data_IF_726940011804
#
_entry.id   IF_726940011804
#
_cell.length_a   1.000
_cell.length_b   1.000
_cell.length_c   1.000
_cell.angle_alpha   90.00
_cell.angle_beta   90.00
_cell.angle_gamma   90.00
#
_symmetry.space_group_name_H-M   'P 1'
#
loop_
_entity.id
_entity.type
_entity.pdbx_description
1 polymer ?
2 non-polymer ?
3 water ?
#
# COMPACT_ATOMS: atom_id res chain seq x y z
N UNK A 2 4.28 21.07 -22.52
CA UNK A 2 3.95 19.65 -22.19
C UNK A 2 4.07 19.38 -20.70
N UNK A 3 5.19 19.73 -20.08
CA UNK A 3 5.16 20.03 -18.67
C UNK A 3 4.05 21.05 -18.40
N UNK A 4 4.05 22.15 -19.13
CA UNK A 4 3.22 23.30 -18.80
C UNK A 4 1.76 22.90 -19.00
N UNK A 5 1.54 22.04 -19.99
CA UNK A 5 0.24 21.48 -20.28
C UNK A 5 -0.21 20.54 -19.20
N UNK A 6 0.74 19.74 -18.69
CA UNK A 6 0.43 18.72 -17.70
C UNK A 6 0.12 19.43 -16.38
N UNK A 7 0.90 20.45 -16.03
CA UNK A 7 0.64 21.27 -14.86
C UNK A 7 -0.77 21.88 -14.91
N UNK A 8 -1.13 22.41 -16.08
CA UNK A 8 -2.43 23.04 -16.30
C UNK A 8 -3.56 22.06 -16.02
N UNK A 9 -3.43 20.84 -16.51
CA UNK A 9 -4.47 19.84 -16.35
C UNK A 9 -4.66 19.48 -14.89
N UNK A 10 -3.56 19.41 -14.15
CA UNK A 10 -3.59 19.08 -12.73
C UNK A 10 -4.26 20.17 -11.93
N UNK A 11 -4.02 21.44 -12.30
CA UNK A 11 -4.67 22.57 -11.66
C UNK A 11 -6.19 22.37 -11.67
N UNK A 12 -6.71 21.86 -12.79
CA UNK A 12 -8.14 21.75 -12.95
C UNK A 12 -8.74 20.69 -12.05
N UNK A 13 -7.93 19.83 -11.41
CA UNK A 13 -8.53 18.75 -10.67
C UNK A 13 -8.20 18.87 -9.18
N UNK A 14 -7.21 19.67 -8.84
CA UNK A 14 -6.87 19.84 -7.45
C UNK A 14 -7.73 20.95 -6.86
N UNK A 15 -7.81 20.94 -5.53
CA UNK A 15 -8.48 21.97 -4.78
C UNK A 15 -7.74 23.28 -5.06
N UNK A 16 -8.46 24.40 -5.31
CA UNK A 16 -7.83 25.71 -5.48
C UNK A 16 -7.15 26.15 -4.19
N UNK A 17 -6.14 27.00 -4.33
CA UNK A 17 -5.55 27.67 -3.20
C UNK A 17 -4.12 27.17 -2.96
N UNK A 18 -3.41 27.93 -2.12
CA UNK A 18 -2.10 27.57 -1.61
C UNK A 18 -2.27 27.05 -0.19
N UNK A 19 -1.90 25.80 0.09
CA UNK A 19 -2.10 25.25 1.43
C UNK A 19 -1.18 25.85 2.49
N UNK A 20 -0.16 26.61 2.09
CA UNK A 20 0.70 27.30 3.05
C UNK A 20 -0.09 28.38 3.78
N UNK A 21 -1.17 28.86 3.18
CA UNK A 21 -2.16 29.68 3.86
C UNK A 21 -2.71 29.01 5.12
N UNK A 22 -3.00 27.70 5.09
CA UNK A 22 -3.72 27.17 6.22
C UNK A 22 -2.88 26.15 6.99
N UNK A 23 -1.58 25.99 6.66
CA UNK A 23 -0.78 24.94 7.27
C UNK A 23 0.63 25.42 7.59
N UNK A 24 1.18 24.96 8.73
CA UNK A 24 2.53 25.35 9.15
C UNK A 24 3.39 24.14 9.51
N UNK A 25 4.65 24.44 9.83
CA UNK A 25 5.55 23.54 10.53
C UNK A 25 5.77 22.27 9.70
N UNK A 26 6.19 22.48 8.45
CA UNK A 26 6.40 21.37 7.54
C UNK A 26 7.73 20.72 7.88
N UNK A 27 7.72 19.40 8.10
CA UNK A 27 8.93 18.71 8.52
C UNK A 27 8.96 17.36 7.85
N UNK A 28 9.99 17.13 7.03
CA UNK A 28 10.16 15.88 6.31
C UNK A 28 10.30 14.75 7.34
N UNK A 29 9.47 13.70 7.19
CA UNK A 29 9.54 12.53 8.06
C UNK A 29 9.69 11.26 7.24
N UNK A 30 9.85 11.35 5.92
CA UNK A 30 9.80 10.15 5.12
C UNK A 30 9.97 10.45 3.65
N UNK A 31 10.01 9.37 2.87
CA UNK A 31 10.27 9.39 1.44
C UNK A 31 9.50 8.22 0.82
N UNK A 32 9.02 8.44 -0.39
CA UNK A 32 8.59 7.36 -1.26
C UNK A 32 9.41 7.44 -2.52
N UNK A 33 9.10 6.56 -3.48
CA UNK A 33 9.67 6.67 -4.82
C UNK A 33 9.13 7.93 -5.50
N UNK A 34 7.83 8.25 -5.30
CA UNK A 34 7.18 9.32 -6.04
C UNK A 34 7.39 10.67 -5.36
N UNK A 35 7.79 10.71 -4.09
CA UNK A 35 8.14 11.97 -3.46
C UNK A 35 8.33 11.89 -1.95
N UNK A 36 8.20 13.03 -1.25
CA UNK A 36 8.53 13.09 0.16
C UNK A 36 7.25 13.25 0.95
N UNK A 37 7.38 13.04 2.26
CA UNK A 37 6.29 13.16 3.20
C UNK A 37 6.73 14.06 4.35
N UNK A 38 5.92 15.07 4.63
CA UNK A 38 6.13 15.93 5.78
C UNK A 38 4.96 15.78 6.74
N UNK A 39 5.14 16.22 7.98
CA UNK A 39 4.00 16.59 8.80
C UNK A 39 3.84 18.11 8.77
N UNK A 40 2.60 18.52 9.00
CA UNK A 40 2.26 19.92 9.06
C UNK A 40 1.17 20.05 10.11
N UNK A 41 0.79 21.27 10.40
CA UNK A 41 -0.19 21.53 11.44
C UNK A 41 -1.14 22.56 10.85
N UNK A 42 -2.45 22.32 10.98
CA UNK A 42 -3.45 23.25 10.53
C UNK A 42 -3.47 24.50 11.42
N UNK A 43 -3.36 25.68 10.81
CA UNK A 43 -3.34 26.95 11.55
C UNK A 43 -4.53 27.07 12.50
N UNK A 44 -5.75 26.91 12.00
CA UNK A 44 -6.96 27.26 12.74
C UNK A 44 -7.21 26.41 13.99
N UNK A 45 -6.77 25.14 13.96
CA UNK A 45 -7.19 24.15 14.94
C UNK A 45 -6.01 23.52 15.69
N UNK A 46 -4.79 23.64 15.16
CA UNK A 46 -3.66 22.92 15.71
C UNK A 46 -3.63 21.41 15.39
N UNK A 47 -4.62 20.90 14.66
CA UNK A 47 -4.64 19.51 14.25
C UNK A 47 -3.44 19.18 13.35
N UNK A 48 -3.04 17.90 13.34
CA UNK A 48 -1.88 17.47 12.59
C UNK A 48 -2.35 16.79 11.32
N UNK A 49 -1.58 16.94 10.24
CA UNK A 49 -1.84 16.24 8.99
C UNK A 49 -0.51 15.75 8.45
N UNK A 50 -0.57 14.82 7.49
CA UNK A 50 0.59 14.46 6.69
C UNK A 50 0.44 15.02 5.28
N UNK A 51 1.57 15.33 4.64
CA UNK A 51 1.54 15.96 3.33
C UNK A 51 2.55 15.28 2.42
N UNK A 52 2.05 14.73 1.31
CA UNK A 52 2.91 14.18 0.29
C UNK A 52 3.21 15.28 -0.71
N UNK A 53 4.49 15.53 -0.93
CA UNK A 53 4.91 16.41 -1.99
C UNK A 53 5.61 15.55 -3.03
N UNK A 54 5.24 15.79 -4.29
CA UNK A 54 5.75 15.03 -5.41
C UNK A 54 6.05 16.00 -6.53
N UNK A 55 7.34 16.08 -6.89
CA UNK A 55 7.74 16.93 -7.97
C UNK A 55 7.25 16.34 -9.28
N UNK A 56 6.49 17.18 -10.01
CA UNK A 56 5.94 16.87 -11.32
C UNK A 56 7.01 16.56 -12.37
N UNK A 57 8.23 17.09 -12.20
CA UNK A 57 9.30 16.90 -13.17
C UNK A 57 10.16 15.67 -12.85
N UNK A 58 9.88 14.93 -11.76
CA UNK A 58 10.79 13.91 -11.27
C UNK A 58 10.09 12.56 -11.13
N UNK A 59 9.04 12.33 -11.93
CA UNK A 59 8.29 11.09 -11.83
C UNK A 59 8.72 10.14 -12.94
N UNK A 60 8.79 8.85 -12.60
CA UNK A 60 8.99 7.81 -13.60
C UNK A 60 7.84 7.82 -14.60
N UNK A 61 6.61 8.04 -14.14
CA UNK A 61 5.44 8.11 -15.02
C UNK A 61 4.44 9.16 -14.51
N UNK A 62 4.52 10.35 -15.07
CA UNK A 62 3.91 11.55 -14.53
C UNK A 62 2.41 11.38 -14.35
N UNK A 63 1.77 10.77 -15.36
CA UNK A 63 0.32 10.71 -15.43
C UNK A 63 -0.30 9.87 -14.33
N UNK A 64 0.50 9.10 -13.57
CA UNK A 64 0.00 8.38 -12.42
C UNK A 64 -0.47 9.34 -11.34
N UNK A 65 0.15 10.53 -11.32
CA UNK A 65 -0.18 11.57 -10.37
C UNK A 65 -1.67 11.90 -10.35
N UNK A 66 -2.39 11.72 -11.45
CA UNK A 66 -3.84 11.88 -11.45
C UNK A 66 -4.58 10.84 -10.60
N UNK A 67 -4.02 9.63 -10.44
CA UNK A 67 -4.83 8.53 -9.94
C UNK A 67 -5.33 8.85 -8.53
N UNK A 68 -4.41 9.01 -7.58
CA UNK A 68 -4.80 9.10 -6.18
C UNK A 68 -5.81 10.22 -6.00
N UNK A 69 -5.48 11.41 -6.52
CA UNK A 69 -6.23 12.61 -6.20
C UNK A 69 -7.69 12.53 -6.67
N UNK A 70 -7.96 11.75 -7.72
CA UNK A 70 -9.32 11.59 -8.19
C UNK A 70 -9.96 10.40 -7.48
N UNK A 71 -9.22 9.30 -7.36
CA UNK A 71 -9.82 8.02 -7.01
C UNK A 71 -10.25 8.06 -5.54
N UNK A 72 -9.38 8.57 -4.67
CA UNK A 72 -9.66 8.53 -3.25
C UNK A 72 -10.27 9.83 -2.77
N UNK A 73 -10.81 10.64 -3.71
CA UNK A 73 -11.10 12.04 -3.47
C UNK A 73 -11.88 12.20 -2.16
N UNK A 74 -12.99 11.46 -2.02
CA UNK A 74 -13.88 11.63 -0.86
C UNK A 74 -14.09 10.30 -0.15
N UNK A 75 -13.31 9.28 -0.54
CA UNK A 75 -13.50 7.91 -0.09
C UNK A 75 -13.08 7.78 1.38
N UNK A 76 -13.82 7.00 2.18
CA UNK A 76 -13.67 7.06 3.63
C UNK A 76 -13.94 5.70 4.28
N UNK A 77 -12.97 4.78 4.16
CA UNK A 77 -13.02 3.49 4.82
C UNK A 77 -12.18 3.51 6.11
N UNK A 78 -12.50 2.64 7.05
CA UNK A 78 -11.80 2.56 8.34
C UNK A 78 -10.36 2.05 8.16
N UNK A 79 -10.12 1.16 7.20
CA UNK A 79 -8.77 0.68 7.01
C UNK A 79 -8.09 1.37 5.84
N UNK A 80 -8.59 2.54 5.44
CA UNK A 80 -7.84 3.33 4.49
C UNK A 80 -7.52 4.69 5.09
N UNK A 81 -6.32 5.19 4.75
CA UNK A 81 -5.89 6.52 5.16
C UNK A 81 -6.74 7.58 4.45
N UNK A 82 -7.16 8.62 5.18
CA UNK A 82 -8.01 9.63 4.58
C UNK A 82 -7.17 10.69 3.86
N UNK A 83 -7.56 10.97 2.62
CA UNK A 83 -7.05 12.11 1.87
C UNK A 83 -7.99 13.27 2.18
N UNK A 84 -7.46 14.47 2.39
CA UNK A 84 -8.34 15.59 2.74
C UNK A 84 -8.44 16.52 1.55
N UNK A 85 -7.31 16.77 0.90
CA UNK A 85 -7.20 17.89 -0.02
C UNK A 85 -5.97 17.72 -0.87
N UNK A 86 -6.05 18.14 -2.14
CA UNK A 86 -4.86 18.19 -2.99
C UNK A 86 -4.69 19.59 -3.52
N UNK A 87 -3.43 19.99 -3.69
CA UNK A 87 -3.13 21.32 -4.17
C UNK A 87 -1.99 21.21 -5.16
N UNK A 88 -1.89 22.19 -6.05
CA UNK A 88 -0.71 22.36 -6.89
C UNK A 88 0.04 23.59 -6.39
N UNK A 89 1.28 23.35 -5.95
CA UNK A 89 2.11 24.38 -5.37
C UNK A 89 3.41 24.41 -6.13
N UNK A 90 3.57 25.40 -7.03
CA UNK A 90 4.78 25.50 -7.84
C UNK A 90 4.79 24.36 -8.84
N UNK A 91 5.86 23.55 -8.86
CA UNK A 91 5.89 22.37 -9.72
C UNK A 91 5.79 21.11 -8.87
N UNK A 92 5.09 21.21 -7.73
CA UNK A 92 4.82 20.07 -6.88
C UNK A 92 3.32 19.89 -6.71
N UNK A 93 2.90 18.62 -6.59
CA UNK A 93 1.58 18.27 -6.11
C UNK A 93 1.66 17.89 -4.63
N UNK A 94 0.81 18.52 -3.83
CA UNK A 94 0.71 18.26 -2.41
C UNK A 94 -0.62 17.62 -2.12
N UNK A 95 -0.57 16.52 -1.37
CA UNK A 95 -1.79 15.83 -1.00
C UNK A 95 -1.86 15.77 0.52
N UNK A 96 -2.83 16.45 1.09
CA UNK A 96 -2.94 16.54 2.53
C UNK A 96 -3.70 15.33 3.01
N UNK A 97 -3.10 14.59 3.93
CA UNK A 97 -3.72 13.36 4.40
C UNK A 97 -3.74 13.36 5.91
N UNK A 98 -4.40 12.34 6.45
CA UNK A 98 -4.46 12.12 7.88
C UNK A 98 -3.10 11.60 8.33
N UNK A 99 -2.72 11.97 9.54
CA UNK A 99 -1.42 11.60 10.04
C UNK A 99 -1.54 10.36 10.92
N UNK A 100 -0.76 9.32 10.60
CA UNK A 100 -0.74 8.09 11.37
C UNK A 100 0.50 8.04 12.25
N UNK A 101 0.25 7.87 13.56
CA UNK A 101 1.23 8.01 14.63
C UNK A 101 2.24 6.86 14.62
N UNK A 102 1.75 5.62 14.51
CA UNK A 102 2.57 4.45 14.79
C UNK A 102 3.51 4.08 13.64
N UNK A 103 3.50 4.83 12.54
CA UNK A 103 4.43 4.62 11.44
C UNK A 103 4.06 3.39 10.64
N UNK A 104 4.97 2.94 9.77
CA UNK A 104 4.71 1.89 8.79
C UNK A 104 5.15 0.51 9.26
N UNK A 105 4.49 -0.50 8.69
CA UNK A 105 4.78 -1.90 8.98
C UNK A 105 6.25 -2.23 8.70
N UNK A 106 6.87 -1.55 7.75
CA UNK A 106 8.22 -1.92 7.37
C UNK A 106 9.13 -1.96 8.59
N UNK A 107 9.03 -0.95 9.46
CA UNK A 107 9.92 -0.83 10.59
C UNK A 107 9.80 -2.03 11.53
N UNK A 108 8.58 -2.54 11.63
CA UNK A 108 8.28 -3.68 12.47
C UNK A 108 8.82 -4.98 11.85
N UNK A 109 8.65 -5.11 10.55
CA UNK A 109 8.94 -6.34 9.86
C UNK A 109 10.44 -6.57 9.75
N UNK A 110 11.22 -5.47 9.74
CA UNK A 110 12.66 -5.62 9.69
C UNK A 110 13.28 -5.65 11.08
N UNK A 111 12.55 -5.43 12.17
CA UNK A 111 13.16 -5.41 13.50
C UNK A 111 12.63 -6.50 14.43
N UNK A 112 11.70 -7.32 13.95
CA UNK A 112 11.03 -8.25 14.83
C UNK A 112 10.24 -9.23 14.00
N UNK A 113 9.86 -10.33 14.66
CA UNK A 113 9.07 -11.41 14.10
C UNK A 113 7.73 -11.46 14.83
N UNK A 114 6.70 -11.03 14.11
CA UNK A 114 5.34 -11.05 14.59
C UNK A 114 4.89 -12.48 14.79
N UNK A 115 3.94 -12.68 15.70
CA UNK A 115 3.20 -13.92 15.82
C UNK A 115 2.00 -13.87 14.88
N UNK A 116 1.32 -15.01 14.76
CA UNK A 116 0.31 -15.21 13.74
C UNK A 116 -0.96 -14.46 14.07
N UNK A 117 -1.20 -14.17 15.35
CA UNK A 117 -2.36 -13.38 15.72
C UNK A 117 -2.18 -11.96 15.19
N UNK A 118 -0.96 -11.43 15.29
CA UNK A 118 -0.68 -10.09 14.85
C UNK A 118 -0.71 -10.05 13.34
N UNK A 119 -0.14 -11.08 12.71
CA UNK A 119 -0.16 -11.21 11.27
C UNK A 119 -1.61 -11.25 10.79
N UNK A 120 -2.47 -11.99 11.49
CA UNK A 120 -3.85 -12.10 11.06
C UNK A 120 -4.50 -10.72 11.12
N UNK A 121 -4.25 -10.01 12.24
CA UNK A 121 -4.81 -8.68 12.46
C UNK A 121 -4.49 -7.78 11.27
N UNK A 122 -3.23 -7.82 10.83
CA UNK A 122 -2.82 -7.02 9.70
C UNK A 122 -3.59 -7.44 8.45
N UNK A 123 -3.63 -8.73 8.15
CA UNK A 123 -4.22 -9.22 6.91
C UNK A 123 -5.73 -8.99 6.89
N UNK A 124 -6.39 -9.22 8.02
CA UNK A 124 -7.82 -8.94 8.14
C UNK A 124 -8.10 -7.51 7.68
N UNK A 125 -7.35 -6.56 8.24
CA UNK A 125 -7.60 -5.15 8.02
C UNK A 125 -7.34 -4.79 6.55
N UNK A 126 -6.20 -5.25 6.02
CA UNK A 126 -5.87 -5.04 4.63
C UNK A 126 -7.00 -5.57 3.73
N UNK A 127 -7.52 -6.75 4.07
CA UNK A 127 -8.47 -7.41 3.19
C UNK A 127 -9.81 -6.67 3.19
N UNK A 128 -10.27 -6.22 4.36
CA UNK A 128 -11.42 -5.32 4.42
C UNK A 128 -11.25 -4.17 3.42
N UNK A 129 -10.15 -3.42 3.58
CA UNK A 129 -9.81 -2.39 2.63
C UNK A 129 -9.91 -2.91 1.20
N UNK A 130 -9.27 -4.04 0.88
CA UNK A 130 -9.25 -4.53 -0.48
C UNK A 130 -10.63 -5.00 -0.93
N UNK A 131 -11.46 -5.49 -0.01
CA UNK A 131 -12.76 -5.99 -0.45
C UNK A 131 -13.52 -4.81 -1.04
N UNK A 132 -13.62 -3.74 -0.26
CA UNK A 132 -14.45 -2.61 -0.63
C UNK A 132 -13.87 -1.98 -1.89
N UNK A 133 -12.54 -1.89 -1.94
CA UNK A 133 -11.87 -1.18 -3.02
C UNK A 133 -11.99 -1.94 -4.33
N UNK A 134 -11.74 -3.25 -4.28
CA UNK A 134 -11.67 -4.08 -5.47
C UNK A 134 -13.02 -4.13 -6.16
N UNK A 135 -14.06 -4.06 -5.32
CA UNK A 135 -15.43 -4.06 -5.81
C UNK A 135 -15.80 -2.76 -6.55
N UNK A 136 -14.91 -1.74 -6.53
CA UNK A 136 -15.17 -0.49 -7.23
C UNK A 136 -14.20 -0.32 -8.40
N UNK A 137 -13.57 -1.42 -8.81
CA UNK A 137 -12.65 -1.44 -9.92
C UNK A 137 -11.30 -0.82 -9.56
N UNK A 138 -10.97 -0.77 -8.25
CA UNK A 138 -9.77 -0.09 -7.79
C UNK A 138 -8.67 -1.12 -7.48
N UNK A 139 -7.60 -1.11 -8.29
CA UNK A 139 -6.40 -1.86 -8.03
C UNK A 139 -5.39 -0.92 -7.36
N UNK A 140 -4.90 -1.29 -6.18
CA UNK A 140 -3.86 -0.56 -5.48
C UNK A 140 -2.51 -0.64 -6.19
N UNK A 141 -2.02 -1.85 -6.45
CA UNK A 141 -0.80 -2.15 -7.21
C UNK A 141 0.47 -1.76 -6.46
N UNK A 142 0.40 -1.52 -5.16
CA UNK A 142 1.62 -1.26 -4.42
C UNK A 142 1.44 -1.72 -2.99
N UNK A 143 0.80 -2.88 -2.85
CA UNK A 143 0.72 -3.56 -1.57
C UNK A 143 2.11 -4.04 -1.20
N UNK A 144 2.57 -3.60 -0.03
CA UNK A 144 3.81 -4.04 0.56
C UNK A 144 3.84 -3.41 1.95
N UNK A 145 4.88 -3.70 2.72
CA UNK A 145 4.87 -3.34 4.13
C UNK A 145 4.98 -1.81 4.29
N UNK A 146 5.56 -1.12 3.32
CA UNK A 146 5.66 0.33 3.42
C UNK A 146 4.33 1.00 3.08
N UNK A 147 3.32 0.23 2.62
CA UNK A 147 2.02 0.78 2.30
C UNK A 147 1.05 0.57 3.46
N UNK A 148 1.52 0.09 4.60
CA UNK A 148 0.63 -0.20 5.71
C UNK A 148 1.02 0.69 6.89
N UNK A 149 0.05 1.46 7.39
CA UNK A 149 0.32 2.40 8.48
C UNK A 149 -0.42 1.96 9.72
N UNK A 150 0.10 2.38 10.88
CA UNK A 150 -0.50 2.02 12.16
C UNK A 150 -0.82 3.28 12.95
N UNK A 151 -1.97 3.22 13.64
CA UNK A 151 -2.33 4.20 14.66
C UNK A 151 -1.57 3.83 15.93
N UNK A 152 -1.49 4.80 16.85
CA UNK A 152 -0.75 4.60 18.09
C UNK A 152 -1.42 3.53 18.93
N UNK A 153 -2.70 3.25 18.66
CA UNK A 153 -3.47 2.24 19.37
C UNK A 153 -3.47 0.90 18.60
N UNK A 154 -2.78 0.87 17.45
CA UNK A 154 -2.46 -0.38 16.76
C UNK A 154 -3.55 -0.80 15.77
N UNK A 155 -4.30 0.17 15.27
CA UNK A 155 -5.21 -0.07 14.17
C UNK A 155 -4.41 0.09 12.87
N UNK A 156 -4.91 -0.54 11.82
CA UNK A 156 -4.14 -0.72 10.60
C UNK A 156 -4.87 -0.09 9.43
N UNK A 157 -4.12 0.70 8.64
CA UNK A 157 -4.67 1.38 7.49
C UNK A 157 -3.74 1.23 6.31
N UNK A 158 -4.35 1.14 5.15
CA UNK A 158 -3.63 1.07 3.89
C UNK A 158 -3.45 2.46 3.32
N UNK A 159 -2.24 2.71 2.79
CA UNK A 159 -1.86 3.98 2.22
C UNK A 159 -1.22 3.76 0.85
N UNK A 160 -0.58 4.80 0.30
CA UNK A 160 0.29 4.76 -0.88
C UNK A 160 -0.52 4.39 -2.10
N UNK A 161 -1.46 5.29 -2.43
CA UNK A 161 -2.37 5.06 -3.53
C UNK A 161 -1.84 5.77 -4.76
N UNK A 162 -0.55 6.13 -4.70
CA UNK A 162 0.13 6.72 -5.84
C UNK A 162 0.10 5.85 -7.11
N UNK A 163 -0.14 4.54 -7.01
CA UNK A 163 0.00 3.69 -8.18
C UNK A 163 -1.33 3.03 -8.55
N UNK A 164 -2.44 3.44 -7.93
CA UNK A 164 -3.67 2.67 -8.04
C UNK A 164 -4.24 2.82 -9.43
N UNK A 165 -5.32 2.10 -9.73
CA UNK A 165 -5.93 2.16 -11.05
C UNK A 165 -7.43 1.92 -10.97
N UNK A 166 -8.12 2.34 -12.05
CA UNK A 166 -9.53 2.10 -12.23
C UNK A 166 -9.72 1.12 -13.37
N UNK A 167 -10.41 0.01 -13.08
CA UNK A 167 -10.93 -0.84 -14.12
C UNK A 167 -12.44 -0.66 -14.13
N UNK A 168 -13.05 -1.20 -15.20
CA UNK A 168 -14.49 -1.17 -15.36
C UNK A 168 -14.96 -2.47 -15.94
N UNK A 169 -16.28 -2.69 -15.77
CA UNK A 169 -16.92 -3.83 -16.37
C UNK A 169 -16.33 -3.95 -17.76
N UNK A 170 -16.52 -2.94 -18.60
CA UNK A 170 -16.46 -3.13 -20.05
C UNK A 170 -15.00 -3.16 -20.51
N UNK A 171 -14.12 -2.36 -19.88
CA UNK A 171 -12.70 -2.47 -20.19
C UNK A 171 -11.97 -3.03 -18.98
N UNK A 172 -11.52 -4.30 -19.08
CA UNK A 172 -11.27 -5.14 -17.91
C UNK A 172 -9.87 -5.23 -17.30
N UNK A 173 -8.87 -5.41 -18.15
CA UNK A 173 -7.51 -5.68 -17.70
C UNK A 173 -6.68 -4.40 -17.70
N UNK A 174 -5.52 -4.43 -17.03
CA UNK A 174 -4.48 -3.47 -17.29
C UNK A 174 -3.29 -4.25 -17.83
N UNK A 175 -2.30 -3.54 -18.37
CA UNK A 175 -1.13 -4.21 -18.94
C UNK A 175 0.15 -3.52 -18.48
N UNK A 176 0.05 -2.28 -18.00
CA UNK A 176 1.22 -1.48 -17.67
C UNK A 176 1.98 -2.11 -16.53
N UNK A 177 3.29 -1.90 -16.57
CA UNK A 177 4.17 -2.43 -15.57
C UNK A 177 4.26 -1.37 -14.48
N UNK A 178 3.47 -1.56 -13.43
CA UNK A 178 3.41 -0.62 -12.32
C UNK A 178 3.49 -1.40 -11.03
N UNK A 179 4.40 -1.00 -10.13
CA UNK A 179 4.46 -1.55 -8.79
C UNK A 179 5.88 -1.41 -8.23
N UNK A 180 6.12 -2.08 -7.09
CA UNK A 180 7.47 -2.30 -6.60
C UNK A 180 7.90 -3.73 -6.94
N UNK A 181 8.99 -3.90 -7.73
CA UNK A 181 9.41 -5.20 -8.28
C UNK A 181 9.17 -6.46 -7.46
N UNK A 182 9.63 -6.47 -6.20
CA UNK A 182 9.70 -7.69 -5.42
C UNK A 182 8.27 -8.19 -5.14
N UNK A 183 7.28 -7.29 -5.13
CA UNK A 183 5.93 -7.60 -4.72
C UNK A 183 5.00 -7.76 -5.93
N UNK A 184 5.55 -7.63 -7.14
CA UNK A 184 4.77 -7.68 -8.36
C UNK A 184 4.27 -9.08 -8.67
N UNK A 185 3.00 -9.16 -9.07
CA UNK A 185 2.41 -10.39 -9.53
C UNK A 185 3.02 -10.75 -10.87
N UNK A 186 3.19 -12.07 -11.15
CA UNK A 186 3.90 -12.51 -12.36
C UNK A 186 3.26 -12.10 -13.68
N UNK A 187 1.92 -12.10 -13.75
CA UNK A 187 1.23 -11.72 -14.98
C UNK A 187 1.44 -10.22 -15.29
N UNK A 188 1.42 -9.39 -14.23
CA UNK A 188 1.78 -7.99 -14.35
C UNK A 188 3.21 -7.84 -14.91
N UNK A 189 4.13 -8.67 -14.42
CA UNK A 189 5.51 -8.56 -14.86
C UNK A 189 5.56 -8.90 -16.35
N UNK A 190 4.80 -9.91 -16.77
CA UNK A 190 4.83 -10.34 -18.15
C UNK A 190 3.75 -9.61 -18.93
N UNK A 191 3.33 -8.45 -18.41
CA UNK A 191 2.46 -7.51 -19.08
C UNK A 191 1.37 -8.20 -19.87
N UNK A 192 0.91 -9.36 -19.37
CA UNK A 192 -0.32 -9.93 -19.84
C UNK A 192 -1.44 -9.11 -19.21
N UNK A 193 -2.64 -9.03 -19.81
CA UNK A 193 -3.83 -8.60 -19.07
C UNK A 193 -3.75 -9.03 -17.62
N UNK A 194 -4.08 -8.11 -16.73
CA UNK A 194 -4.12 -8.40 -15.31
C UNK A 194 -5.22 -7.54 -14.69
N UNK A 195 -5.59 -7.86 -13.44
CA UNK A 195 -6.70 -7.23 -12.75
C UNK A 195 -6.43 -7.10 -11.25
N UNK A 196 -7.49 -6.86 -10.45
CA UNK A 196 -7.41 -6.83 -8.99
C UNK A 196 -6.50 -7.87 -8.34
N UNK A 197 -6.50 -9.08 -8.89
CA UNK A 197 -5.91 -10.24 -8.24
C UNK A 197 -4.43 -10.00 -7.93
N UNK A 198 -3.81 -9.02 -8.59
CA UNK A 198 -2.41 -8.73 -8.29
C UNK A 198 -2.24 -8.30 -6.82
N UNK A 199 -3.27 -7.68 -6.23
CA UNK A 199 -3.09 -7.13 -4.90
C UNK A 199 -3.01 -8.27 -3.91
N UNK A 200 -3.70 -9.34 -4.27
CA UNK A 200 -3.76 -10.53 -3.45
C UNK A 200 -2.39 -11.22 -3.46
N UNK A 201 -1.81 -11.38 -4.63
CA UNK A 201 -0.45 -11.86 -4.73
C UNK A 201 0.47 -11.02 -3.85
N UNK A 202 0.39 -9.70 -4.03
CA UNK A 202 1.26 -8.80 -3.30
C UNK A 202 1.05 -8.94 -1.81
N UNK A 203 -0.17 -9.21 -1.37
CA UNK A 203 -0.40 -9.40 0.05
C UNK A 203 0.31 -10.67 0.49
N UNK A 204 0.36 -11.64 -0.44
CA UNK A 204 1.07 -12.89 -0.22
C UNK A 204 2.53 -12.61 0.06
N UNK A 205 3.15 -11.74 -0.74
CA UNK A 205 4.54 -11.41 -0.51
C UNK A 205 4.69 -10.72 0.85
N UNK A 206 3.73 -9.88 1.21
CA UNK A 206 3.84 -9.15 2.47
C UNK A 206 3.73 -10.12 3.62
N UNK A 207 2.97 -11.21 3.44
CA UNK A 207 2.90 -12.20 4.50
C UNK A 207 4.25 -12.91 4.64
N UNK A 208 5.00 -13.06 3.54
CA UNK A 208 6.34 -13.61 3.60
C UNK A 208 7.31 -12.58 4.21
N UNK A 209 7.09 -11.29 3.96
CA UNK A 209 7.84 -10.26 4.68
C UNK A 209 7.70 -10.46 6.19
N UNK A 210 6.47 -10.66 6.63
CA UNK A 210 6.14 -10.67 8.03
C UNK A 210 6.71 -11.95 8.65
N UNK A 211 6.92 -12.99 7.84
CA UNK A 211 7.41 -14.26 8.35
C UNK A 211 8.92 -14.35 8.22
N UNK A 212 9.45 -14.14 7.01
CA UNK A 212 10.86 -14.37 6.70
C UNK A 212 11.69 -13.10 6.86
N UNK A 213 11.05 -11.93 6.94
CA UNK A 213 11.74 -10.68 7.22
C UNK A 213 12.04 -9.86 5.97
N UNK A 214 11.94 -10.48 4.78
CA UNK A 214 12.15 -9.76 3.53
C UNK A 214 11.34 -10.45 2.44
N UNK A 215 11.02 -9.79 1.30
CA UNK A 215 10.32 -10.48 0.23
C UNK A 215 11.30 -11.40 -0.50
N UNK A 216 10.82 -12.40 -1.28
CA UNK A 216 11.71 -13.27 -2.05
C UNK A 216 12.59 -12.45 -2.99
N UNK A 217 13.81 -12.94 -3.18
CA UNK A 217 14.74 -12.39 -4.17
C UNK A 217 15.20 -10.99 -3.74
N UNK A 218 15.16 -10.67 -2.45
CA UNK A 218 15.36 -9.29 -2.04
C UNK A 218 16.80 -8.89 -2.31
N UNK A 219 17.74 -9.78 -2.02
CA UNK A 219 19.16 -9.59 -2.28
C UNK A 219 19.47 -9.31 -3.75
N UNK A 220 18.51 -9.46 -4.68
CA UNK A 220 18.76 -9.32 -6.11
C UNK A 220 18.39 -7.93 -6.63
N UNK A 221 19.06 -7.46 -7.71
CA UNK A 221 18.70 -6.18 -8.34
C UNK A 221 17.32 -6.22 -8.97
N UNK A 222 16.56 -5.09 -8.92
CA UNK A 222 15.13 -5.11 -9.27
C UNK A 222 14.74 -5.78 -10.59
N UNK A 223 15.46 -5.48 -11.69
CA UNK A 223 15.10 -5.96 -13.03
C UNK A 223 15.26 -7.48 -13.13
N UNK A 224 16.35 -8.03 -12.58
CA UNK A 224 16.57 -9.47 -12.51
C UNK A 224 15.43 -10.13 -11.73
N UNK A 225 15.10 -9.57 -10.55
CA UNK A 225 14.08 -10.13 -9.67
C UNK A 225 12.74 -10.22 -10.39
N UNK A 226 12.44 -9.18 -11.16
CA UNK A 226 11.22 -9.16 -11.94
C UNK A 226 11.20 -10.37 -12.88
N UNK A 227 12.29 -10.54 -13.63
CA UNK A 227 12.44 -11.66 -14.54
C UNK A 227 12.21 -12.95 -13.75
N UNK A 228 12.89 -13.10 -12.60
CA UNK A 228 12.82 -14.32 -11.80
C UNK A 228 11.40 -14.65 -11.35
N UNK A 229 10.61 -13.66 -10.94
CA UNK A 229 9.25 -13.91 -10.48
C UNK A 229 8.40 -14.37 -11.66
N UNK A 230 8.67 -13.77 -12.84
CA UNK A 230 8.02 -14.18 -14.06
C UNK A 230 8.29 -15.64 -14.39
N UNK A 231 9.57 -16.05 -14.36
CA UNK A 231 9.99 -17.33 -14.91
C UNK A 231 9.80 -18.46 -13.89
N UNK A 232 9.83 -18.14 -12.60
CA UNK A 232 9.86 -19.16 -11.57
C UNK A 232 8.44 -19.48 -11.13
N UNK A 233 8.36 -20.40 -10.17
CA UNK A 233 7.13 -20.82 -9.52
C UNK A 233 7.00 -20.04 -8.22
N UNK A 234 5.76 -19.89 -7.70
CA UNK A 234 5.52 -19.14 -6.47
C UNK A 234 6.58 -19.46 -5.42
N UNK A 235 7.03 -18.45 -4.65
CA UNK A 235 8.08 -18.68 -3.65
C UNK A 235 7.53 -19.43 -2.44
N UNK A 236 8.38 -20.25 -1.81
CA UNK A 236 8.00 -20.96 -0.61
C UNK A 236 8.58 -20.21 0.58
N UNK A 237 7.92 -20.29 1.74
CA UNK A 237 8.54 -19.88 2.99
C UNK A 237 9.80 -20.71 3.25
N UNK A 238 10.81 -20.06 3.83
CA UNK A 238 11.96 -20.76 4.40
C UNK A 238 11.58 -21.39 5.75
N UNK A 239 10.82 -20.66 6.59
CA UNK A 239 10.48 -21.09 7.95
C UNK A 239 9.32 -22.09 7.94
N UNK A 240 9.29 -22.98 6.94
CA UNK A 240 8.14 -23.84 6.71
C UNK A 240 7.58 -24.42 8.02
N UNK A 241 8.47 -24.83 8.92
CA UNK A 241 8.05 -25.54 10.12
C UNK A 241 7.79 -24.58 11.28
N UNK A 242 8.24 -23.32 11.17
CA UNK A 242 7.98 -22.36 12.23
C UNK A 242 6.67 -21.60 11.92
N UNK A 243 5.65 -22.31 11.39
CA UNK A 243 4.37 -21.72 11.03
C UNK A 243 3.29 -22.79 11.05
N UNK A 244 2.03 -22.33 11.05
CA UNK A 244 0.88 -23.15 11.39
C UNK A 244 0.14 -23.55 10.12
N UNK A 245 -0.73 -24.57 10.16
CA UNK A 245 -1.44 -25.01 8.96
C UNK A 245 -2.39 -23.93 8.44
N UNK A 246 -3.01 -23.17 9.35
CA UNK A 246 -3.98 -22.13 9.00
C UNK A 246 -3.33 -21.09 8.10
N UNK A 247 -2.14 -20.64 8.51
CA UNK A 247 -1.38 -19.62 7.81
C UNK A 247 -0.90 -20.16 6.46
N UNK A 248 -0.39 -21.40 6.47
CA UNK A 248 0.13 -22.01 5.26
C UNK A 248 -1.03 -22.14 4.28
N UNK A 249 -2.21 -22.46 4.82
CA UNK A 249 -3.38 -22.64 3.98
C UNK A 249 -3.78 -21.32 3.35
N UNK A 250 -3.83 -20.30 4.19
CA UNK A 250 -4.06 -18.94 3.77
C UNK A 250 -3.07 -18.51 2.69
N UNK A 251 -1.79 -18.75 2.93
CA UNK A 251 -0.79 -18.33 1.97
C UNK A 251 -1.03 -18.97 0.61
N UNK A 252 -1.45 -20.22 0.58
CA UNK A 252 -1.50 -20.95 -0.69
C UNK A 252 -2.66 -20.47 -1.54
N UNK A 253 -3.66 -19.88 -0.88
CA UNK A 253 -4.74 -19.25 -1.63
C UNK A 253 -4.24 -17.95 -2.30
N UNK A 254 -3.21 -17.28 -1.72
CA UNK A 254 -2.74 -15.99 -2.19
C UNK A 254 -1.67 -16.16 -3.27
N UNK A 255 -0.68 -17.04 -3.05
CA UNK A 255 0.45 -17.15 -3.96
C UNK A 255 0.21 -18.23 -5.00
N UNK A 256 -0.88 -18.06 -5.77
CA UNK A 256 -1.18 -18.85 -6.95
C UNK A 256 -0.74 -18.07 -8.18
N UNK A 257 0.08 -18.69 -9.06
CA UNK A 257 0.43 -18.10 -10.34
C UNK A 257 -0.81 -17.83 -11.19
N UNK A 258 -1.73 -18.80 -11.23
CA UNK A 258 -2.88 -18.68 -12.10
C UNK A 258 -3.85 -17.68 -11.49
N UNK A 259 -3.97 -16.49 -12.12
CA UNK A 259 -4.79 -15.43 -11.54
C UNK A 259 -6.21 -15.91 -11.35
N UNK A 260 -6.66 -16.75 -12.28
CA UNK A 260 -8.03 -17.22 -12.31
C UNK A 260 -8.31 -18.09 -11.09
N UNK A 261 -7.27 -18.74 -10.59
CA UNK A 261 -7.43 -19.64 -9.46
C UNK A 261 -7.07 -18.95 -8.15
N UNK A 262 -6.36 -17.82 -8.24
CA UNK A 262 -5.98 -17.07 -7.05
C UNK A 262 -7.24 -16.60 -6.36
N UNK A 263 -7.21 -16.49 -5.03
CA UNK A 263 -8.41 -16.16 -4.29
C UNK A 263 -8.74 -14.66 -4.42
N UNK A 264 -9.90 -14.30 -3.90
CA UNK A 264 -10.36 -12.93 -3.92
C UNK A 264 -10.44 -12.50 -2.46
N UNK A 265 -10.51 -11.17 -2.28
CA UNK A 265 -10.54 -10.59 -0.96
C UNK A 265 -11.76 -11.10 -0.20
N UNK A 266 -12.93 -11.04 -0.84
CA UNK A 266 -14.17 -11.36 -0.16
C UNK A 266 -14.18 -12.84 0.24
N UNK A 267 -13.63 -13.70 -0.63
CA UNK A 267 -13.35 -15.09 -0.27
C UNK A 267 -12.53 -15.14 1.02
N UNK A 268 -11.37 -14.47 1.01
CA UNK A 268 -10.35 -14.63 2.04
C UNK A 268 -10.79 -14.09 3.41
N UNK A 269 -11.78 -13.19 3.43
CA UNK A 269 -12.34 -12.78 4.71
C UNK A 269 -12.98 -13.98 5.43
N UNK A 270 -13.49 -14.94 4.65
CA UNK A 270 -14.14 -16.13 5.21
C UNK A 270 -13.13 -17.18 5.64
N UNK A 271 -11.86 -16.99 5.29
CA UNK A 271 -10.80 -17.92 5.67
C UNK A 271 -10.61 -18.00 7.18
N UNK A 272 -10.47 -19.22 7.75
CA UNK A 272 -10.32 -19.41 9.21
C UNK A 272 -9.09 -18.74 9.81
N UNK A 273 -8.01 -18.67 9.02
CA UNK A 273 -6.80 -18.03 9.49
C UNK A 273 -7.13 -16.65 10.07
N UNK A 274 -7.99 -15.89 9.41
CA UNK A 274 -8.30 -14.54 9.86
C UNK A 274 -9.07 -14.53 11.18
N UNK A 275 -9.51 -15.70 11.67
CA UNK A 275 -10.24 -15.77 12.93
C UNK A 275 -9.29 -15.81 14.12
N UNK A 276 -7.97 -15.91 13.88
CA UNK A 276 -6.96 -15.77 14.94
C UNK A 276 -6.60 -14.30 15.19
N UNK A 277 -7.03 -13.42 14.28
CA UNK A 277 -6.67 -12.00 14.29
C UNK A 277 -6.85 -11.40 15.69
N UNK A 278 -5.78 -10.82 16.23
CA UNK A 278 -5.87 -10.18 17.53
C UNK A 278 -6.59 -8.85 17.43
N UNK A 279 -6.86 -8.18 18.58
CA UNK A 279 -7.47 -6.86 18.57
C UNK A 279 -6.37 -5.88 18.17
N UNK A 280 -6.71 -4.61 17.90
CA UNK A 280 -5.69 -3.55 17.77
C UNK A 280 -4.54 -3.58 18.78
N UNK A 281 -4.90 -3.86 20.05
CA UNK A 281 -3.96 -3.77 21.15
C UNK A 281 -2.87 -4.85 21.08
N UNK A 282 -3.08 -5.91 20.29
CA UNK A 282 -2.05 -6.94 20.16
C UNK A 282 -0.97 -6.50 19.18
N UNK A 283 -1.24 -5.43 18.40
CA UNK A 283 -0.24 -4.85 17.51
C UNK A 283 0.70 -3.89 18.25
N UNK A 284 0.22 -3.26 19.33
CA UNK A 284 0.93 -2.14 19.93
C UNK A 284 2.32 -2.53 20.45
N UNK A 285 2.58 -3.76 20.95
CA UNK A 285 3.90 -4.07 21.51
C UNK A 285 4.95 -4.21 20.42
N UNK A 286 4.51 -4.27 19.15
CA UNK A 286 5.41 -4.35 18.00
C UNK A 286 6.07 -3.01 17.68
N UNK A 287 5.46 -1.89 18.09
CA UNK A 287 5.86 -0.59 17.56
C UNK A 287 7.17 -0.13 18.22
N UNK A 288 7.96 0.61 17.44
CA UNK A 288 9.29 1.08 17.82
C UNK A 288 9.31 1.53 19.26
N UNK A 289 8.37 2.43 19.59
CA UNK A 289 8.31 3.08 20.89
C UNK A 289 8.01 2.08 22.02
N UNK A 290 7.61 0.84 21.70
CA UNK A 290 7.03 -0.07 22.70
C UNK A 290 7.92 -1.30 22.95
N UNK A 291 8.58 -1.83 21.90
CA UNK A 291 9.17 -3.17 21.89
C UNK A 291 10.55 -3.22 22.54
N UNK A 292 11.19 -2.06 22.59
CA UNK A 292 12.40 -1.89 23.35
C UNK A 292 12.03 -1.12 24.62
N UNK A 293 12.31 -1.73 25.78
CA UNK A 293 12.20 -1.02 27.04
C UNK A 293 13.62 -0.65 27.52
X LIG B 1 1.19 9.30 6.24
X LIG B 1 0.83 9.58 4.83
X LIG B 1 5.28 7.20 4.80
X LIG B 1 7.09 5.21 2.09
X LIG B 1 6.34 5.45 3.35
X LIG B 1 7.10 4.91 4.53
X LIG B 1 6.28 5.13 5.79
X LIG B 1 5.95 6.59 6.02
X LIG B 1 7.21 7.38 6.36
X LIG B 1 7.05 8.27 7.50
X LIG B 1 6.24 8.11 8.57
X LIG B 1 6.85 7.84 9.72
X LIG B 1 6.10 7.75 10.82
X LIG B 1 4.76 7.99 10.79
X LIG B 1 4.20 8.31 9.57
X LIG B 1 2.83 8.53 9.52
X LIG B 1 2.13 8.85 8.42
X LIG B 1 0.86 9.15 8.51
X LIG B 1 0.33 9.39 7.26
X LIG B 1 1.95 9.45 3.85
X LIG B 1 0.78 8.55 3.75
X LIG B 1 2.78 8.86 6.81
X LIG B 1 4.94 8.42 8.46
X LIG B 1 6.06 6.93 3.52
#
# INVERSE_FOLDING_TARGET
>A
SSHEQFRAALQLVVDPGDPRSYLDNFIKIGEGSTGIVCIATVRSSGKLVAVKKMDLRKQQRRELLFNEVVIMRDYQHENVVEMYNSYLVGDELWVVMEFLEGGALTDIVTHTRMNEEQIAAVCLAVLQALSVLHAQGVIHRDIKSDSILLTHDGRVKLSDFGFCAQVSKEVPRRKSLVGTPYWMAPELISRLPYGPEVDIWSLGIMVIEMVDGEPPYFNEPPLKAMKMIRDNLPPRLKNLHKVSPSLKGFLDRLLVRDPAQRATAAELLKHPFLAKAGPPASIVPLMRQNRTR
>B hetero
1 A1A2P C17 C18 C23 N01 C02 C03 C04 C05 C06 N07 C08 N09 C10 C11 C12 N13 C14 N15 C16 C19 C20 S21 N22 C24
#
